data_IF_662018279614
#
_entry.id   IF_662018279614
#
_cell.length_a   1.000
_cell.length_b   1.000
_cell.length_c   1.000
_cell.angle_alpha   90.00
_cell.angle_beta   90.00
_cell.angle_gamma   90.00
#
_symmetry.space_group_name_H-M   'P 1'
#
loop_
_entity.id
_entity.type
_entity.pdbx_description
1 polymer ?
#
# COMPACT_ATOMS: atom_id res chain seq x y z
N UNK A 1 -14.96 -39.18 14.49
CA UNK A 1 -14.86 -37.66 14.88
C UNK A 1 -13.73 -37.06 14.49
N UNK A 2 -13.72 -36.79 13.44
CA UNK A 2 -12.03 -36.34 12.44
C UNK A 2 -12.72 -34.43 12.82
N UNK A 3 -11.82 -33.82 13.52
CA UNK A 3 -11.28 -32.44 13.44
C UNK A 3 -10.21 -32.28 12.82
N UNK A 4 -10.40 -31.72 11.59
CA UNK A 4 -8.87 -31.68 10.27
C UNK A 4 -8.20 -30.12 11.25
N UNK A 5 -7.39 -30.39 11.26
CA UNK A 5 -6.63 -28.70 12.15
C UNK A 5 -7.03 -27.82 11.15
N UNK A 6 -7.28 -26.63 12.18
CA UNK A 6 -7.21 -25.44 11.58
C UNK A 6 -6.23 -24.41 10.73
N UNK A 7 -6.86 -24.54 9.27
CA UNK A 7 -5.89 -23.70 7.93
C UNK A 7 -5.74 -22.70 8.70
N UNK A 8 -4.59 -22.12 9.49
CA UNK A 8 -4.30 -20.79 9.17
C UNK A 8 -4.33 -20.03 7.53
N UNK A 9 -4.75 -18.78 8.02
CA UNK A 9 -4.85 -17.94 6.76
C UNK A 9 -3.52 -17.48 6.31
N UNK A 10 -2.98 -17.85 5.13
CA UNK A 10 -1.90 -17.88 4.29
C UNK A 10 -2.26 -16.28 3.81
N UNK A 11 -1.30 -15.63 5.02
CA UNK A 11 -1.21 -13.80 4.59
C UNK A 11 -0.37 -13.94 3.52
N UNK A 12 -0.95 -13.56 2.42
CA UNK A 12 -0.26 -13.19 0.82
C UNK A 12 0.58 -12.13 1.38
N UNK A 13 2.03 -12.55 1.33
CA UNK A 13 2.96 -11.20 1.19
C UNK A 13 3.21 -11.13 -0.32
N UNK A 14 2.82 -9.51 -0.32
CA UNK A 14 2.55 -8.60 -1.58
C UNK A 14 4.09 -7.91 -1.75
N UNK A 15 4.88 -8.22 -1.41
CA UNK A 15 6.14 -7.29 -1.86
C UNK A 15 6.79 -8.28 -2.14
N UNK A 16 6.91 -9.51 -2.65
CA UNK A 16 7.74 -10.26 -3.69
C UNK A 16 7.32 -10.61 -4.82
N UNK A 17 5.85 -10.40 -5.13
CA UNK A 17 5.49 -11.03 -6.15
C UNK A 17 6.01 -10.21 -7.47
N UNK A 18 6.69 -11.00 -8.67
CA UNK A 18 6.81 -9.81 -9.56
C UNK A 18 5.94 -9.65 -10.50
N UNK A 19 5.29 -8.72 -10.71
CA UNK A 19 3.77 -7.97 -11.51
C UNK A 19 3.99 -8.70 -12.75
N UNK A 20 4.02 -9.45 -13.39
CA UNK A 20 3.67 -10.02 -14.96
C UNK A 20 1.87 -10.63 -14.59
N UNK A 21 1.97 -11.44 -13.63
CA UNK A 21 0.51 -12.43 -13.71
C UNK A 21 -0.13 -11.49 -13.63
N UNK A 22 -0.42 -10.41 -12.86
CA UNK A 22 -2.02 -9.25 -12.48
C UNK A 22 -2.02 -8.07 -13.67
N UNK A 23 -0.86 -8.24 -14.70
CA UNK A 23 -0.88 -7.09 -15.53
C UNK A 23 -1.46 -7.78 -17.10
N UNK A 24 -1.58 -9.15 -17.21
CA UNK A 24 -2.03 -10.16 -18.46
C UNK A 24 -2.95 -9.96 -18.76
N UNK A 25 -3.95 -9.72 -17.81
CA UNK A 25 -5.35 -9.49 -17.90
C UNK A 25 -6.44 -8.30 -17.33
N UNK A 26 -5.52 -7.17 -17.57
CA UNK A 26 -5.77 -6.03 -17.57
C UNK A 26 -5.99 -5.10 -18.74
N UNK A 27 -7.02 -4.94 -19.29
CA UNK A 27 -7.35 -3.99 -20.53
C UNK A 27 -6.50 -3.13 -21.16
N UNK A 28 -5.79 -2.56 -20.16
CA UNK A 28 -5.01 -1.12 -19.93
C UNK A 28 -3.91 -1.34 -18.74
N UNK A 29 -2.42 -1.21 -19.91
CA UNK A 29 -1.79 -1.54 -19.64
C UNK A 29 -0.97 -0.02 -18.62
N UNK A 30 -0.86 -0.41 -17.30
CA UNK A 30 -0.33 1.05 -16.82
C UNK A 30 1.02 1.43 -17.28
N UNK A 31 1.17 2.71 -17.87
CA UNK A 31 2.16 3.55 -18.35
C UNK A 31 3.50 3.65 -17.75
N UNK A 32 3.18 3.74 -16.58
CA UNK A 32 4.15 3.85 -15.21
C UNK A 32 4.01 2.82 -14.79
N UNK A 33 5.18 1.73 -14.70
CA UNK A 33 5.41 0.65 -13.58
C UNK A 33 5.56 1.35 -12.27
N UNK A 34 4.64 0.91 -11.29
CA UNK A 34 4.43 0.93 -9.82
C UNK A 34 5.30 -0.02 -9.35
N UNK A 35 6.31 0.06 -8.31
CA UNK A 35 6.91 1.06 -7.93
C UNK A 35 7.95 1.49 -8.50
N UNK A 36 8.30 2.98 -8.18
CA UNK A 36 9.20 3.39 -9.09
C UNK A 36 10.63 2.94 -8.41
N UNK A 37 11.75 2.62 -9.44
CA UNK A 37 13.22 2.54 -8.66
C UNK A 37 13.52 3.82 -7.38
N UNK A 38 12.87 3.45 -6.26
CA UNK A 38 13.78 4.26 -5.04
C UNK A 38 15.58 4.56 -5.45
N UNK A 39 16.18 3.83 -5.90
CA UNK A 39 17.50 4.19 -6.41
C UNK A 39 18.27 5.08 -7.11
N UNK A 40 16.96 5.59 -8.17
CA UNK A 40 17.18 6.65 -9.26
C UNK A 40 16.69 8.29 -8.59
N UNK A 41 15.94 7.65 -7.96
CA UNK A 41 15.38 9.18 -7.36
C UNK A 41 16.88 9.92 -6.18
N UNK A 42 16.30 11.48 -6.31
CA UNK A 42 16.98 12.36 -5.24
C UNK A 42 16.54 12.27 -3.77
N UNK A 43 17.59 12.40 -2.89
CA UNK A 43 17.18 12.36 -1.72
C UNK A 43 15.82 13.08 -1.42
N UNK A 44 15.94 13.95 -1.87
CA UNK A 44 14.65 15.24 -1.51
C UNK A 44 13.66 14.76 -1.74
N UNK A 45 12.84 14.01 -3.03
CA UNK A 45 12.54 13.02 -3.30
C UNK A 45 11.82 12.13 -2.70
N UNK A 46 12.51 11.04 -2.40
CA UNK A 46 12.84 10.29 -1.23
C UNK A 46 12.02 10.51 -0.09
N UNK A 47 12.67 11.87 0.60
CA UNK A 47 12.29 12.35 2.14
C UNK A 47 10.18 12.72 1.39
N UNK A 48 10.24 13.14 0.54
CA UNK A 48 8.51 13.47 -0.06
C UNK A 48 7.93 12.45 -0.31
N UNK A 49 7.87 11.39 -0.33
CA UNK A 49 7.89 10.45 -0.56
C UNK A 49 7.88 9.69 0.26
N UNK A 50 8.62 9.20 1.32
CA UNK A 50 8.86 9.10 3.29
C UNK A 50 7.76 9.60 3.61
N UNK A 51 7.57 10.66 3.64
CA UNK A 51 6.65 11.36 4.61
C UNK A 51 5.34 11.16 3.96
N UNK A 52 4.97 11.56 2.42
CA UNK A 52 3.59 10.69 2.22
C UNK A 52 3.23 9.78 2.74
N UNK A 53 4.19 8.42 2.35
CA UNK A 53 3.87 6.90 3.05
C UNK A 53 3.43 6.92 4.67
N UNK A 54 3.96 7.69 5.19
CA UNK A 54 3.94 7.48 6.73
C UNK A 54 2.59 8.30 6.56
N UNK A 55 2.20 9.48 6.40
CA UNK A 55 0.73 10.00 6.57
C UNK A 55 -0.38 8.94 6.26
N UNK A 56 -0.01 8.53 4.73
CA UNK A 56 -1.39 7.36 4.37
C UNK A 56 -1.24 6.28 5.01
N UNK A 57 0.04 5.21 5.80
CA UNK A 57 -0.36 4.71 6.57
C UNK A 57 -1.07 5.01 7.92
N UNK A 58 -0.65 6.22 8.29
CA UNK A 58 -1.69 6.54 9.58
C UNK A 58 -2.86 6.87 9.45
N UNK A 59 -3.35 7.44 8.43
CA UNK A 59 -4.76 7.54 8.15
C UNK A 59 -5.37 6.24 7.94
N UNK A 60 -5.24 5.23 6.94
CA UNK A 60 -5.07 3.65 6.45
C UNK A 60 -5.40 2.98 8.00
N UNK A 61 -4.73 3.26 9.21
CA UNK A 61 -4.59 2.91 10.33
C UNK A 61 -6.00 3.47 10.89
N UNK A 62 -6.45 4.59 11.32
CA UNK A 62 -6.93 5.46 11.41
C UNK A 62 -8.46 5.22 10.78
N UNK A 63 -8.65 5.28 9.72
CA UNK A 63 -9.77 4.35 8.89
C UNK A 63 -10.20 3.26 9.35
N UNK A 64 -9.23 2.30 9.67
CA UNK A 64 -9.43 1.12 9.73
C UNK A 64 -9.97 0.59 11.19
N UNK A 65 -9.61 1.66 12.10
CA UNK A 65 -9.79 1.82 13.66
C UNK A 65 -10.91 2.93 13.83
N UNK A 66 -12.08 3.35 12.74
CA UNK A 66 -12.87 4.04 13.00
C UNK A 66 -12.59 5.55 13.59
N UNK A 67 -11.34 5.81 13.78
CA UNK A 67 -11.22 7.13 14.28
C UNK A 67 -11.34 8.23 13.13
N UNK A 68 -12.23 8.66 13.51
CA UNK A 68 -12.80 10.17 12.12
C UNK A 68 -11.30 11.15 12.65
N UNK A 69 -11.19 10.99 11.25
CA UNK A 69 -9.68 11.83 11.04
C UNK A 69 -10.27 13.02 10.28
N UNK A 70 -11.22 13.70 9.90
CA UNK A 70 -12.33 14.70 9.16
C UNK A 70 -11.72 16.06 9.51
N UNK A 71 -11.28 16.58 11.00
CA UNK A 71 -11.12 17.13 11.44
C UNK A 71 -9.26 17.77 11.71
N UNK A 72 -8.55 16.70 11.03
CA UNK A 72 -7.18 16.57 10.46
C UNK A 72 -7.11 17.42 9.21
N UNK A 73 -8.29 17.33 8.56
CA UNK A 73 -8.51 17.89 7.09
C UNK A 73 -8.53 19.68 6.80
N UNK A 74 -9.48 19.91 7.87
CA UNK A 74 -10.27 21.46 7.73
C UNK A 74 -8.81 22.20 8.37
N UNK A 75 -7.78 22.21 9.14
CA UNK A 75 -7.34 22.71 9.48
C UNK A 75 -5.90 23.71 8.67
N UNK A 76 -6.48 23.46 7.14
CA UNK A 76 -5.19 23.47 6.38
C UNK A 76 -6.00 24.61 5.24
N UNK A 77 -6.64 26.24 5.77
CA UNK A 77 -7.72 27.02 5.21
C UNK A 77 -7.27 28.14 5.78
#
# INVERSE_FOLDING_TARGET
MATGPPVAPKLRNVMGTPLPAISAHLPYKPKKVWPPDFSKLSEKEQFRFERRYKRRVKLAAARRAGIDTSSWRSSRA
#
